data_IF_726974519281
#
_entry.id   IF_726974519281
#
_cell.length_a   1.000
_cell.length_b   1.000
_cell.length_c   1.000
_cell.angle_alpha   90.00
_cell.angle_beta   90.00
_cell.angle_gamma   90.00
#
_symmetry.space_group_name_H-M   'P 1'
#
loop_
_entity.id
_entity.type
_entity.pdbx_description
1 polymer ?
#
# COMPACT_ATOMS: atom_id res chain seq x y z
N UNK A 1 11.61 -0.20 -11.13
CA UNK A 1 10.42 -0.97 -11.00
C UNK A 1 10.33 -1.58 -9.57
N UNK A 2 8.52 -1.75 -9.28
CA UNK A 2 8.63 -1.80 -8.00
C UNK A 2 7.75 -3.51 -7.78
N UNK A 3 8.83 -3.72 -7.16
CA UNK A 3 8.28 -5.09 -6.72
C UNK A 3 8.57 -5.08 -5.14
N UNK A 4 7.94 -6.08 -4.35
CA UNK A 4 8.31 -6.27 -2.82
C UNK A 4 9.72 -6.52 -2.72
N UNK A 5 10.70 -7.04 -2.77
CA UNK A 5 11.91 -6.99 -2.28
C UNK A 5 12.76 -5.48 -2.68
N UNK A 6 12.50 -4.76 -3.73
CA UNK A 6 12.62 -3.52 -4.12
C UNK A 6 12.01 -2.42 -3.17
N UNK A 7 10.48 -2.75 -3.23
CA UNK A 7 9.79 -1.71 -2.35
C UNK A 7 10.26 -1.47 -1.04
N UNK A 8 10.39 -2.86 -0.39
CA UNK A 8 11.01 -2.52 1.17
C UNK A 8 12.04 -2.62 1.08
N UNK A 9 13.20 -2.61 0.25
CA UNK A 9 14.22 -1.76 0.13
C UNK A 9 14.24 -0.27 0.39
N UNK A 10 13.62 0.16 -1.08
CA UNK A 10 13.31 1.30 -0.83
C UNK A 10 12.67 2.22 0.11
N UNK A 11 11.58 1.46 1.40
CA UNK A 11 11.27 1.83 2.20
C UNK A 11 11.97 2.08 3.25
N UNK A 12 12.71 0.75 3.69
CA UNK A 12 13.71 0.63 4.85
C UNK A 12 14.82 1.82 4.65
N UNK A 13 15.41 2.26 3.07
CA UNK A 13 16.76 3.38 3.06
C UNK A 13 15.85 5.00 4.04
N UNK A 14 14.84 5.26 4.41
CA UNK A 14 14.12 6.12 5.18
C UNK A 14 13.99 6.93 4.23
N UNK A 15 13.47 6.86 2.84
CA UNK A 15 12.90 7.62 1.91
C UNK A 15 11.77 8.07 2.07
N UNK A 16 10.73 7.94 2.93
CA UNK A 16 9.50 8.15 3.43
C UNK A 16 9.73 9.33 4.33
N UNK A 17 10.71 9.73 4.82
CA UNK A 17 10.95 10.95 6.11
C UNK A 17 11.64 9.74 7.24
N UNK A 18 11.09 8.59 7.46
CA UNK A 18 11.48 7.89 8.35
C UNK A 18 11.74 6.06 7.94
N UNK A 19 12.57 5.54 9.38
CA UNK A 19 12.84 4.42 9.28
C UNK A 19 12.08 3.58 9.76
N UNK A 20 11.79 2.77 8.97
CA UNK A 20 10.78 1.44 10.16
C UNK A 20 11.15 0.67 11.45
N UNK A 21 10.15 0.54 12.00
CA UNK A 21 10.25 0.25 13.15
C UNK A 21 9.65 -0.74 13.66
N UNK A 22 10.65 -1.84 14.72
CA UNK A 22 9.93 -2.84 15.31
C UNK A 22 8.24 -2.67 15.60
N UNK A 23 7.38 -3.82 15.85
CA UNK A 23 6.41 -3.78 16.34
C UNK A 23 6.39 -3.10 17.48
N UNK A 24 7.01 -3.18 18.45
CA UNK A 24 7.10 -2.53 19.85
C UNK A 24 7.09 -1.26 20.30
N UNK A 25 8.04 -0.97 18.62
CA UNK A 25 8.48 0.42 18.82
C UNK A 25 7.19 1.22 18.15
N UNK A 26 6.45 0.41 17.34
CA UNK A 26 5.13 1.40 16.88
C UNK A 26 4.53 1.44 17.55
N UNK A 27 4.10 0.05 18.48
CA UNK A 27 2.75 0.33 19.36
C UNK A 27 2.96 1.31 20.69
N UNK A 28 4.37 1.27 20.36
CA UNK A 28 4.61 2.28 21.80
C UNK A 28 4.11 3.57 21.74
N UNK A 29 3.98 4.64 20.91
CA UNK A 29 3.49 5.74 20.67
C UNK A 29 2.71 5.82 19.72
N UNK A 30 1.95 7.11 19.72
CA UNK A 30 1.05 7.29 18.69
C UNK A 30 1.39 8.18 17.29
N UNK A 31 2.58 8.48 17.48
CA UNK A 31 3.85 8.90 16.45
C UNK A 31 3.58 8.31 15.40
N UNK A 32 3.90 9.59 14.27
CA UNK A 32 4.30 8.99 12.65
C UNK A 32 5.18 7.69 12.92
N UNK A 33 4.84 6.63 11.96
CA UNK A 33 5.66 5.53 11.81
C UNK A 33 5.44 4.79 10.89
N UNK A 34 6.28 3.79 10.22
CA UNK A 34 6.55 2.94 9.24
C UNK A 34 6.49 1.37 10.02
N UNK A 35 6.07 0.53 10.19
CA UNK A 35 6.13 -1.03 10.91
C UNK A 35 7.12 -1.14 9.48
N UNK A 36 8.02 -1.91 10.32
CA UNK A 36 8.80 -3.13 10.17
C UNK A 36 8.48 -4.37 10.25
N UNK A 37 8.58 -5.03 9.38
CA UNK A 37 8.01 -6.68 9.22
C UNK A 37 7.98 -7.58 8.33
N UNK A 38 7.75 -8.56 7.75
CA UNK A 38 7.85 -9.58 6.64
C UNK A 38 6.41 -9.57 6.29
N UNK A 39 6.01 -9.74 5.37
CA UNK A 39 4.31 -9.88 4.68
C UNK A 39 3.42 -10.36 5.80
N UNK A 40 4.06 -11.94 6.22
CA UNK A 40 2.77 -12.19 7.07
C UNK A 40 2.76 -11.42 8.70
N UNK A 41 4.12 -10.81 8.83
CA UNK A 41 4.08 -10.02 10.21
C UNK A 41 2.99 -9.14 9.78
N UNK A 42 2.95 -8.22 8.96
CA UNK A 42 2.16 -7.22 8.58
C UNK A 42 1.00 -7.55 8.42
N UNK A 43 0.56 -8.83 7.68
CA UNK A 43 -0.93 -9.43 7.92
C UNK A 43 -1.30 -9.46 9.36
N UNK A 44 -0.46 -10.28 10.25
CA UNK A 44 -1.24 -10.56 11.63
C UNK A 44 -0.83 -9.58 12.53
N UNK A 45 -0.40 -8.43 12.14
CA UNK A 45 -0.55 -7.28 12.93
C UNK A 45 -1.59 -6.32 12.32
N UNK A 46 -2.12 -6.45 10.70
CA UNK A 46 -3.55 -5.48 10.21
C UNK A 46 -4.62 -6.43 10.78
N UNK A 47 -4.33 -8.00 10.68
CA UNK A 47 -5.84 -8.75 11.51
C UNK A 47 -6.22 -8.27 12.65
N UNK A 48 -4.95 -8.39 13.29
CA UNK A 48 -4.93 -8.06 14.76
C UNK A 48 -5.53 -6.76 15.61
N UNK A 49 -5.03 -5.91 14.76
CA UNK A 49 -4.66 -4.42 15.47
C UNK A 49 -5.91 -3.24 14.21
N UNK A 50 -6.26 -3.76 13.02
CA UNK A 50 -6.94 -2.71 12.00
C UNK A 50 -7.84 -3.10 11.54
N UNK A 51 -8.41 -4.14 11.73
CA UNK A 51 -9.85 -4.81 11.25
C UNK A 51 -9.52 -5.16 10.01
N UNK A 52 -8.53 -5.53 9.56
CA UNK A 52 -8.24 -6.33 8.16
C UNK A 52 -9.06 -7.92 8.05
N UNK A 53 -9.15 -7.82 7.05
CA UNK A 53 -9.83 -9.52 6.61
C UNK A 53 -9.33 -10.36 5.71
N UNK A 54 -9.00 -10.04 5.04
CA UNK A 54 -7.77 -10.69 3.75
C UNK A 54 -6.82 -11.76 4.38
N UNK A 55 -7.52 -12.15 5.07
CA UNK A 55 -6.54 -13.62 5.58
C UNK A 55 -5.67 -14.48 4.91
N UNK A 56 -6.00 -14.26 2.76
CA UNK A 56 -5.28 -14.87 1.84
C UNK A 56 -4.45 -13.62 1.56
N UNK A 57 -3.96 -12.71 1.60
CA UNK A 57 -2.82 -11.61 1.41
C UNK A 57 -2.29 -11.24 2.05
N UNK A 58 -0.62 -11.26 1.73
CA UNK A 58 0.13 -10.38 2.62
C UNK A 58 0.22 -9.32 2.04
N UNK A 59 0.90 -8.22 2.86
CA UNK A 59 0.73 -6.26 3.17
C UNK A 59 2.09 -6.13 2.30
N UNK A 60 2.10 -5.42 1.96
CA UNK A 60 3.73 -4.58 1.61
C UNK A 60 3.86 -3.59 2.52
N UNK A 61 3.47 -3.00 3.11
CA UNK A 61 3.72 -1.91 4.01
C UNK A 61 2.21 -1.66 4.66
N UNK A 62 2.50 -0.83 5.97
CA UNK A 62 1.73 -0.54 7.30
C UNK A 62 2.28 0.65 8.05
N UNK A 63 1.86 1.73 7.78
CA UNK A 63 2.23 3.12 8.36
C UNK A 63 1.00 3.59 9.38
N UNK A 64 1.33 4.32 10.08
CA UNK A 64 0.77 5.53 11.00
C UNK A 64 1.02 7.00 10.59
N UNK A 65 0.24 7.99 10.16
CA UNK A 65 0.62 9.28 10.12
C UNK A 65 -0.91 9.78 10.63
N UNK A 66 -0.40 11.11 11.65
CA UNK A 66 -1.54 11.71 12.24
C UNK A 66 -2.70 10.96 12.65
N UNK A 67 -2.46 10.00 13.27
CA UNK A 67 -3.25 9.11 13.82
C UNK A 67 -4.16 8.21 13.00
N UNK A 68 -3.71 8.20 12.11
CA UNK A 68 -4.26 7.26 10.98
C UNK A 68 -3.26 5.98 10.39
N UNK A 69 -4.10 5.27 10.52
CA UNK A 69 -3.08 3.74 9.47
C UNK A 69 -3.43 3.12 8.12
N UNK A 70 -2.13 3.43 7.66
CA UNK A 70 -2.47 2.81 6.05
C UNK A 70 -2.20 1.89 5.56
N UNK A 71 -2.53 1.05 5.35
CA UNK A 71 -2.09 -0.62 4.60
C UNK A 71 -2.20 -0.79 3.48
N UNK A 72 -0.61 -0.90 2.80
CA UNK A 72 -0.50 -1.01 1.47
C UNK A 72 0.04 -2.15 0.60
N UNK A 73 -0.87 -2.17 -0.67
CA UNK A 73 -0.22 -3.44 -1.75
C UNK A 73 0.35 -2.45 -3.02
N UNK A 74 1.83 -3.24 -2.64
CA UNK A 74 2.91 -2.96 -4.00
C UNK A 74 3.14 -3.42 -5.16
N UNK A 75 2.44 -3.13 -6.16
CA UNK A 75 2.58 -4.03 -7.66
C UNK A 75 2.86 -3.04 -9.05
N UNK A 76 4.34 -3.71 -9.61
CA UNK A 76 4.02 -3.30 -10.65
C UNK A 76 3.78 -4.04 -11.87
N UNK A 77 3.13 -3.32 -12.87
CA UNK A 77 2.52 -3.84 -13.55
C UNK A 77 3.01 -2.85 -15.28
N UNK A 78 3.59 -4.33 -16.21
CA UNK A 78 4.30 -4.04 -17.40
C UNK A 78 3.44 -4.26 -18.27
N UNK A 79 2.18 -4.78 -17.98
CA UNK A 79 1.13 -5.14 -19.89
C UNK A 79 -0.21 -4.95 -19.11
N UNK A 80 -1.00 -4.75 -19.71
CA UNK A 80 -2.46 -4.65 -19.57
C UNK A 80 -2.67 -6.22 -20.05
N UNK A 81 -2.06 -7.52 -20.48
CA UNK A 81 -2.69 -8.66 -20.57
C UNK A 81 -2.79 -9.83 -19.41
N UNK A 82 -3.79 -10.65 -19.29
CA UNK A 82 -3.71 -11.47 -18.66
C UNK A 82 -3.50 -11.59 -17.24
N UNK A 83 -2.47 -12.10 -16.79
CA UNK A 83 -1.92 -12.15 -15.41
C UNK A 83 -1.64 -10.76 -14.72
N UNK A 84 -1.64 -9.55 -15.53
CA UNK A 84 -1.01 -7.70 -15.08
C UNK A 84 -2.39 -7.68 -14.91
N UNK A 85 -3.89 -8.15 -15.23
CA UNK A 85 -4.79 -7.49 -15.41
C UNK A 85 -5.25 -8.38 -13.86
N UNK A 86 -5.25 -9.55 -14.08
CA UNK A 86 -5.48 -10.11 -12.65
C UNK A 86 -5.11 -9.59 -11.30
N UNK A 87 -3.26 -8.65 -11.18
CA UNK A 87 -3.03 -8.29 -10.20
C UNK A 87 -3.57 -6.85 -9.78
N UNK A 88 -3.83 -6.64 -11.25
CA UNK A 88 -4.81 -5.05 -11.02
C UNK A 88 -6.03 -4.93 -10.49
N UNK A 89 -6.67 -6.08 -10.79
CA UNK A 89 -8.09 -6.50 -10.18
C UNK A 89 -8.46 -6.63 -9.11
N UNK A 90 -6.89 -7.54 -8.31
CA UNK A 90 -6.54 -8.18 -6.83
C UNK A 90 -6.48 -7.30 -6.11
N UNK A 91 -5.81 -5.77 -6.47
CA UNK A 91 -5.36 -4.58 -6.12
C UNK A 91 -6.67 -3.83 -5.85
N UNK A 92 -7.60 -3.09 -6.81
CA UNK A 92 -8.72 -3.14 -6.76
C UNK A 92 -9.62 -3.83 -5.23
N UNK A 93 -9.37 -4.95 -5.65
CA UNK A 93 -10.70 -5.72 -5.04
C UNK A 93 -9.77 -5.50 -3.52
N UNK A 94 -9.04 -5.74 -2.93
CA UNK A 94 -8.52 -5.21 -1.73
C UNK A 94 -8.58 -3.63 -1.22
N UNK A 95 -8.49 -2.63 -2.11
CA UNK A 95 -9.18 -1.51 -1.85
C UNK A 95 -10.63 -1.17 -1.30
N UNK A 96 -11.84 -1.94 -2.02
CA UNK A 96 -12.91 -1.89 -1.79
C UNK A 96 -13.30 -2.48 -0.45
N UNK A 97 -12.24 -3.74 0.19
CA UNK A 97 -12.31 -4.06 1.37
C UNK A 97 -12.86 -2.89 2.40
N UNK A 98 -13.93 -3.35 2.97
CA UNK A 98 -13.93 -2.51 4.42
C UNK A 98 -13.24 -2.40 5.56
N UNK A 99 -12.89 -1.02 5.64
CA UNK A 99 -12.22 -1.20 6.79
C UNK A 99 -12.27 0.08 7.93
N UNK A 100 -12.14 -0.34 9.83
CA UNK A 100 -13.02 0.82 10.27
C UNK A 100 -12.19 2.42 9.74
N UNK A 101 -12.62 3.28 9.87
CA UNK A 101 -12.58 4.45 9.73
C UNK A 101 -11.25 4.92 9.81
N UNK A 102 -10.77 5.12 10.80
CA UNK A 102 -9.09 5.61 10.86
C UNK A 102 -8.24 4.59 10.43
N UNK A 103 -8.50 3.60 9.49
CA UNK A 103 -7.77 2.83 8.10
C UNK A 103 -8.03 2.81 7.05
N UNK A 104 -6.68 3.20 6.28
CA UNK A 104 -7.30 3.74 4.76
C UNK A 104 -6.14 2.55 3.73
N UNK A 105 -6.90 1.83 3.34
CA UNK A 105 -5.84 0.61 2.43
C UNK A 105 -5.47 1.70 0.74
N UNK A 106 -4.57 1.06 0.28
CA UNK A 106 -3.92 2.25 -0.51
C UNK A 106 -3.52 0.90 -1.54
N UNK A 107 -3.20 1.01 -2.91
CA UNK A 107 -2.39 0.57 -3.96
C UNK A 107 -1.14 1.46 -4.49
N UNK A 108 -0.17 0.87 -3.95
CA UNK A 108 1.10 1.35 -4.51
C UNK A 108 1.55 1.02 -5.87
N UNK A 109 1.13 1.40 -7.13
CA UNK A 109 0.59 0.84 -8.50
C UNK A 109 1.92 1.52 -9.39
N UNK A 110 2.78 0.81 -10.02
CA UNK A 110 3.93 1.65 -10.97
C UNK A 110 3.41 0.62 -11.95
N UNK A 111 4.08 1.34 -13.29
CA UNK A 111 4.20 0.88 -14.92
C UNK A 111 3.23 1.58 -15.96
N UNK A 112 2.99 0.68 -16.72
CA UNK A 112 2.05 1.42 -17.67
C UNK A 112 0.54 1.65 -17.29
N UNK A 113 0.30 1.00 -16.42
CA UNK A 113 -1.21 1.74 -16.15
C UNK A 113 -1.18 3.30 -15.44
N UNK A 114 -0.04 4.13 -16.08
CA UNK A 114 -0.22 5.23 -16.08
C UNK A 114 -0.01 5.84 -17.07
N UNK A 115 0.11 5.05 -18.13
CA UNK A 115 -0.04 5.70 -19.70
C UNK A 115 -1.78 6.32 -20.31
N UNK A 116 -1.68 7.08 -21.40
CA UNK A 116 -2.82 7.71 -21.41
C UNK A 116 -2.98 7.17 -22.18
N UNK A 117 -4.16 6.19 -22.73
CA UNK A 117 -4.62 5.34 -23.39
C UNK A 117 -3.99 4.13 -23.22
N UNK A 118 -3.76 3.59 -22.20
CA UNK A 118 -3.69 2.17 -21.27
C UNK A 118 -4.78 2.20 -20.61
N UNK A 119 -5.61 2.37 -21.55
CA UNK A 119 -7.51 2.09 -21.77
C UNK A 119 -8.04 1.66 -20.32
N UNK A 120 -8.27 0.70 -19.97
CA UNK A 120 -8.94 0.30 -18.55
C UNK A 120 -8.73 0.36 -17.45
N UNK A 121 -7.12 0.00 -17.46
CA UNK A 121 -6.65 0.36 -15.99
C UNK A 121 -6.25 1.97 -15.34
N UNK A 122 -6.09 2.50 -16.97
CA UNK A 122 -5.91 4.04 -16.90
C UNK A 122 -7.24 4.78 -16.52
N UNK A 123 -8.20 4.42 -17.12
CA UNK A 123 -9.95 5.03 -16.45
C UNK A 123 -10.26 4.33 -15.29
N UNK A 124 -9.56 2.81 -14.82
CA UNK A 124 -10.48 3.05 -13.44
C UNK A 124 -9.95 3.75 -12.51
N UNK A 125 -8.50 3.77 -12.70
CA UNK A 125 -7.76 4.86 -11.69
C UNK A 125 -8.36 6.09 -11.83
N UNK A 126 -8.28 6.80 -12.68
CA UNK A 126 -9.02 8.11 -12.90
C UNK A 126 -10.24 8.50 -12.56
N UNK A 127 -10.97 7.58 -13.06
CA UNK A 127 -12.72 7.99 -13.11
C UNK A 127 -13.16 7.61 -11.80
N UNK A 128 -12.53 6.75 -10.42
CA UNK A 128 -13.10 6.34 -9.30
C UNK A 128 -12.76 7.15 -8.23
N UNK A 129 -11.63 7.87 -8.33
CA UNK A 129 -11.12 8.59 -7.19
C UNK A 129 -11.16 7.54 -6.18
N UNK A 130 -9.94 6.91 -6.22
CA UNK A 130 -9.84 5.51 -5.12
C UNK A 130 -8.10 6.26 -4.93
N UNK A 131 -7.86 5.47 -3.79
CA UNK A 131 -6.42 5.57 -3.17
C UNK A 131 -5.32 4.82 -3.43
N UNK A 132 -5.10 5.16 -5.30
CA UNK A 132 -4.18 4.34 -5.83
C UNK A 132 -2.73 5.28 -6.27
N UNK A 133 -1.56 5.28 -6.11
CA UNK A 133 -0.71 6.28 -6.47
C UNK A 133 0.78 5.40 -6.70
N UNK A 134 1.79 5.86 -7.36
CA UNK A 134 2.63 5.54 -7.42
C UNK A 134 3.60 5.69 -6.64
N UNK A 135 5.01 5.08 -6.34
CA UNK A 135 6.20 5.27 -5.17
C UNK A 135 6.12 6.39 -4.88
N UNK A 136 6.10 7.19 -5.70
CA UNK A 136 7.15 8.71 -6.35
C UNK A 136 6.18 9.44 -5.25
N UNK A 137 4.46 8.98 -4.87
CA UNK A 137 3.55 10.07 -4.75
C UNK A 137 3.52 9.42 -3.20
N UNK A 138 3.74 8.57 -2.88
CA UNK A 138 3.18 8.03 -1.51
C UNK A 138 3.94 8.56 -0.23
N UNK A 139 5.13 9.28 -0.29
CA UNK A 139 5.62 10.50 0.50
C UNK A 139 4.16 11.73 1.00
N UNK A 140 4.47 12.15 -0.16
CA UNK A 140 3.60 13.15 -0.19
C UNK A 140 1.56 12.79 0.23
N UNK A 141 1.75 11.61 -0.19
CA UNK A 141 0.25 11.64 0.37
C UNK A 141 0.38 10.96 1.79
N UNK A 142 1.56 10.21 2.22
CA UNK A 142 1.40 9.79 3.70
C UNK A 142 1.18 11.22 4.62
N UNK A 143 2.08 12.30 4.28
CA UNK A 143 2.42 13.56 4.98
C UNK A 143 1.18 14.36 4.98
N UNK A 144 -0.03 13.91 3.70
CA UNK A 144 -0.78 14.74 3.70
C UNK A 144 -2.09 13.91 4.45
N UNK A 145 -1.76 13.22 5.08
CA UNK A 145 -3.06 13.02 6.12
C UNK A 145 -3.19 13.43 7.60
#
# INVERSE_FOLDING_TARGET
MVNRPLFRRWVASGTLGLFPVPEEEFTATCDNAILDGSDAQLKMFAINNLGYTREDKGIDFIARFNNKYVIGEAKFISDEGGHQNDQFLDAMTTLRTPTPENVINIAILDGVLYIPGRKKMYKEITTNNIPVMSALLLRDFLYSL
#
